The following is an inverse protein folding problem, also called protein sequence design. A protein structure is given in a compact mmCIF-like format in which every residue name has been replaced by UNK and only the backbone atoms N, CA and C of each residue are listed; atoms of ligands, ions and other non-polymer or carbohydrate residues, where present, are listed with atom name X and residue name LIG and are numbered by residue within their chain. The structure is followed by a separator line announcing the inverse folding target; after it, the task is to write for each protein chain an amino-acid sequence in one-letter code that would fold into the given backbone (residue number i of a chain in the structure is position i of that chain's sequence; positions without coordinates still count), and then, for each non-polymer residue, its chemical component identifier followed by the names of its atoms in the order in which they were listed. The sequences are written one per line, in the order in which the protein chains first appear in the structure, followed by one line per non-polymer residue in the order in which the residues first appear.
data_IF_380375523735
#
_entry.id   IF_380375523735
#
_cell.length_a   1.000
_cell.length_b   1.000
_cell.length_c   1.000
_cell.angle_alpha   90.00
_cell.angle_beta   90.00
_cell.angle_gamma   90.00
#
_symmetry.space_group_name_H-M   'P 1'
#
loop_
_entity.id
_entity.type
_entity.pdbx_description
1 polymer ?
#
# COMPACT_ATOMS: atom_id res chain seq x y z
N UNK A 1 22.92 62.05 -37.24
CA UNK A 1 23.34 62.10 -36.29
C UNK A 1 23.89 60.75 -35.30
N UNK A 2 24.69 60.75 -34.75
CA UNK A 2 25.31 59.36 -33.79
C UNK A 2 25.94 57.56 -34.73
N UNK A 3 26.95 58.01 -34.76
CA UNK A 3 27.93 57.77 -34.30
C UNK A 3 28.32 56.33 -33.81
N UNK A 4 28.90 55.07 -34.56
CA UNK A 4 30.22 54.49 -34.51
C UNK A 4 30.30 54.21 -32.65
N UNK A 5 30.12 52.86 -32.69
CA UNK A 5 31.47 51.97 -32.13
C UNK A 5 31.48 50.48 -31.90
N UNK A 6 32.17 49.58 -32.86
CA UNK A 6 32.18 48.22 -32.72
C UNK A 6 33.00 48.21 -31.10
N UNK A 7 32.79 46.97 -29.97
CA UNK A 7 33.41 46.51 -29.38
C UNK A 7 32.91 45.12 -28.54
N UNK A 8 34.31 44.35 -28.74
CA UNK A 8 34.72 42.89 -28.70
C UNK A 8 34.35 41.92 -26.68
N UNK A 9 34.31 41.06 -26.75
CA UNK A 9 34.31 40.33 -25.57
C UNK A 9 34.00 40.51 -24.50
N UNK A 10 33.39 39.27 -23.86
CA UNK A 10 33.52 38.61 -22.40
C UNK A 10 32.76 38.09 -21.89
N UNK A 11 32.19 36.82 -21.61
CA UNK A 11 31.69 35.72 -20.56
C UNK A 11 30.41 36.82 -19.69
N UNK A 12 29.40 35.56 -20.13
CA UNK A 12 28.55 35.33 -18.73
C UNK A 12 28.59 34.41 -18.28
N UNK A 13 28.49 33.65 -17.35
CA UNK A 13 28.31 31.88 -16.69
C UNK A 13 27.17 32.26 -16.03
N UNK A 14 26.06 31.66 -16.13
CA UNK A 14 25.09 30.77 -15.20
C UNK A 14 24.51 29.93 -15.73
N UNK A 15 24.93 28.42 -15.23
CA UNK A 15 24.95 27.60 -14.06
C UNK A 15 23.49 27.52 -13.78
N UNK A 16 22.94 27.05 -14.09
CA UNK A 16 22.28 25.82 -13.27
C UNK A 16 21.22 25.18 -13.90
N UNK A 17 21.05 23.63 -13.77
CA UNK A 17 20.28 22.35 -14.28
C UNK A 17 20.38 21.31 -13.94
N UNK A 18 20.67 21.36 -12.31
CA UNK A 18 21.14 20.02 -11.46
C UNK A 18 20.08 18.85 -11.85
N UNK A 19 20.53 17.97 -12.83
CA UNK A 19 19.96 16.38 -12.79
C UNK A 19 20.36 15.40 -11.66
N UNK A 20 19.52 14.99 -10.83
CA UNK A 20 19.49 13.26 -10.48
C UNK A 20 20.28 13.05 -9.56
N UNK A 21 20.38 14.21 -8.87
CA UNK A 21 21.04 13.42 -7.29
C UNK A 21 20.27 13.16 -6.41
N UNK A 22 18.98 12.47 -6.29
CA UNK A 22 18.13 12.46 -5.34
C UNK A 22 18.39 10.47 -4.51
N UNK A 23 19.44 9.62 -5.50
CA UNK A 23 18.77 7.94 -5.39
C UNK A 23 20.13 7.72 -4.63
N UNK A 24 20.81 8.63 -3.28
CA UNK A 24 21.80 8.61 -2.45
C UNK A 24 21.93 8.62 -1.42
N UNK A 25 21.31 9.93 -1.20
CA UNK A 25 22.13 10.90 0.06
C UNK A 25 21.31 10.13 1.41
N UNK A 26 20.54 9.12 1.58
CA UNK A 26 20.06 8.74 2.73
C UNK A 26 20.08 7.41 2.95
N UNK A 27 20.78 6.71 2.06
CA UNK A 27 21.53 5.28 2.32
C UNK A 27 23.38 5.88 2.53
N UNK A 28 23.72 6.71 2.04
CA UNK A 28 24.81 6.87 2.60
C UNK A 28 25.03 8.12 3.92
N UNK A 29 24.03 9.07 4.03
CA UNK A 29 24.00 9.37 5.77
C UNK A 29 24.03 8.43 6.68
N UNK A 30 23.62 7.21 6.41
CA UNK A 30 22.81 6.11 7.22
C UNK A 30 23.93 5.22 7.44
N UNK A 31 24.78 5.39 6.34
CA UNK A 31 25.82 3.98 6.06
C UNK A 31 26.95 4.78 6.65
N UNK A 32 27.52 6.26 6.70
CA UNK A 32 28.07 7.17 7.57
C UNK A 32 28.19 7.35 8.94
N UNK A 33 26.98 7.38 9.35
CA UNK A 33 26.69 7.58 10.87
C UNK A 33 25.88 6.23 11.55
N UNK A 34 26.38 5.07 10.90
CA UNK A 34 25.77 3.42 11.32
C UNK A 34 26.68 3.19 13.27
N UNK A 35 28.12 4.01 12.92
CA UNK A 35 28.97 3.68 14.37
C UNK A 35 28.07 4.16 15.05
N UNK A 36 27.76 5.89 14.88
CA UNK A 36 27.47 6.54 16.22
C UNK A 36 25.85 6.01 17.08
N UNK A 37 25.43 5.64 15.23
CA UNK A 37 23.80 5.43 15.48
C UNK A 37 23.88 4.59 16.31
N UNK A 38 24.34 2.96 16.43
CA UNK A 38 24.16 1.62 17.04
C UNK A 38 25.01 1.97 18.56
N UNK A 39 26.09 2.95 18.93
CA UNK A 39 26.42 2.87 20.29
C UNK A 39 25.93 3.57 21.07
N UNK A 40 24.67 4.48 20.68
CA UNK A 40 23.70 5.62 20.91
C UNK A 40 22.62 4.67 22.08
N UNK A 41 22.27 4.81 23.14
CA UNK A 41 21.08 4.45 23.57
C UNK A 41 19.69 4.33 23.18
N UNK A 42 19.41 3.11 22.96
CA UNK A 42 18.13 3.11 21.68
C UNK A 42 18.57 3.52 20.38
N UNK A 43 19.32 3.65 20.12
CA UNK A 43 19.82 4.22 18.62
C UNK A 43 19.68 3.12 17.69
N UNK A 44 19.43 1.25 17.95
CA UNK A 44 19.02 0.29 17.28
C UNK A 44 17.83 0.40 16.81
N UNK A 45 16.71 0.73 17.90
CA UNK A 45 15.54 0.50 17.61
C UNK A 45 15.06 2.02 16.81
N UNK A 46 15.67 3.28 17.06
CA UNK A 46 15.44 4.41 16.22
C UNK A 46 15.87 3.99 14.29
N UNK A 47 17.21 3.41 14.82
CA UNK A 47 17.63 2.53 12.97
C UNK A 47 16.69 1.77 12.38
N UNK A 48 15.84 0.65 12.93
CA UNK A 48 15.12 -0.11 12.87
C UNK A 48 13.72 0.66 12.27
N UNK A 49 13.10 1.83 13.08
CA UNK A 49 12.46 2.35 12.70
C UNK A 49 12.56 3.13 11.25
N UNK A 50 13.49 4.03 11.08
CA UNK A 50 14.29 4.54 9.91
C UNK A 50 14.25 3.70 8.67
N UNK A 51 14.83 2.09 9.07
CA UNK A 51 15.37 1.42 7.87
C UNK A 51 13.53 0.87 6.94
N UNK A 52 12.46 0.64 8.32
CA UNK A 52 11.03 0.52 7.91
C UNK A 52 10.37 2.06 7.34
N UNK A 53 10.41 2.74 7.57
CA UNK A 53 10.63 3.94 6.87
C UNK A 53 10.40 3.93 5.64
N UNK A 54 11.98 3.92 5.21
CA UNK A 54 12.54 4.24 3.65
C UNK A 54 12.01 2.91 3.20
N UNK A 55 11.75 2.07 3.65
CA UNK A 55 11.10 0.57 3.04
C UNK A 55 10.08 0.97 2.39
N UNK A 56 8.94 1.39 3.17
CA UNK A 56 7.57 1.66 2.69
C UNK A 56 7.34 3.02 1.92
N UNK A 57 8.69 3.79 1.72
CA UNK A 57 8.86 5.27 0.38
C UNK A 57 9.28 4.32 -0.44
N UNK A 58 9.99 3.31 -0.51
CA UNK A 58 10.18 2.41 -1.67
C UNK A 58 12.02 2.99 -2.15
N UNK A 59 12.60 3.77 -0.78
CA UNK A 59 13.97 4.46 -1.28
C UNK A 59 14.67 3.15 -1.07
N UNK A 60 14.81 2.22 -0.46
CA UNK A 60 15.82 1.31 -0.12
C UNK A 60 16.30 0.32 -1.61
N UNK A 61 15.66 0.50 -2.65
CA UNK A 61 15.66 -0.34 -3.51
C UNK A 61 15.58 0.82 -4.99
N UNK A 62 17.18 0.25 -5.98
CA UNK A 62 16.63 1.24 -7.11
C UNK A 62 15.29 1.18 -7.84
N UNK A 63 14.58 2.34 -8.48
CA UNK A 63 13.78 2.26 -9.10
C UNK A 63 14.05 1.63 -10.41
N UNK A 64 13.45 1.09 -11.29
CA UNK A 64 13.58 0.94 -12.57
C UNK A 64 12.81 1.72 -13.92
N UNK A 65 12.90 2.45 -14.43
CA UNK A 65 11.94 2.64 -15.20
C UNK A 65 11.42 2.61 -16.10
N UNK A 66 11.90 1.14 -16.33
CA UNK A 66 11.25 -0.27 -17.12
C UNK A 66 9.89 -0.82 -16.75
N UNK A 67 9.67 -0.67 -15.30
CA UNK A 67 8.57 -1.19 -14.80
C UNK A 67 7.24 -0.50 -15.31
N UNK A 68 5.69 -0.93 -15.06
CA UNK A 68 4.84 -0.43 -15.29
C UNK A 68 4.30 0.22 -14.57
N UNK A 69 4.42 1.60 -14.58
CA UNK A 69 3.32 2.66 -13.76
C UNK A 69 2.60 1.80 -12.97
N UNK A 70 2.39 2.71 -11.42
CA UNK A 70 1.33 2.27 -10.89
C UNK A 70 -0.67 2.47 -11.13
N UNK A 71 -0.29 3.75 -11.88
CA UNK A 71 -1.21 4.28 -12.62
C UNK A 71 -2.42 3.33 -13.99
N UNK A 72 -1.16 2.43 -14.31
CA UNK A 72 -1.77 1.51 -15.86
C UNK A 72 -2.79 0.48 -14.79
N UNK A 73 -2.57 0.40 -13.56
CA UNK A 73 -2.39 -0.76 -12.56
C UNK A 73 -3.73 -0.29 -12.28
N UNK A 74 -4.23 0.49 -11.94
CA UNK A 74 -5.47 1.47 -10.86
C UNK A 74 -6.09 1.60 -12.38
N UNK A 75 -6.03 1.61 -13.80
CA UNK A 75 -6.74 2.28 -15.02
C UNK A 75 -7.65 0.57 -14.93
N UNK A 76 -6.53 -0.27 -14.98
CA UNK A 76 -7.49 -1.73 -15.35
C UNK A 76 -8.28 -2.24 -13.83
N UNK A 77 -7.74 -1.71 -12.98
CA UNK A 77 -8.84 -1.75 -11.49
C UNK A 77 -10.01 -1.25 -12.04
N UNK A 78 -10.05 -0.51 -12.04
CA UNK A 78 -11.55 0.89 -12.11
C UNK A 78 -12.27 0.27 -13.71
N UNK A 79 -11.87 -0.12 -14.58
CA UNK A 79 -12.56 -1.05 -15.87
C UNK A 79 -12.88 -2.20 -15.44
N UNK A 80 -12.00 -2.62 -14.78
CA UNK A 80 -13.02 -4.25 -13.78
C UNK A 80 -13.79 -4.03 -13.10
N UNK A 81 -13.38 -2.93 -11.99
CA UNK A 81 -14.72 -2.46 -11.16
C UNK A 81 -15.41 -2.05 -11.96
N UNK A 82 -15.83 -1.40 -12.72
CA UNK A 82 -16.78 -0.86 -13.89
C UNK A 82 -17.81 -1.64 -14.56
N UNK A 83 -16.99 -3.25 -14.89
CA UNK A 83 -17.45 -4.02 -15.79
C UNK A 83 -18.44 -4.82 -14.24
N UNK A 84 -17.65 -5.15 -13.52
CA UNK A 84 -18.19 -6.28 -12.29
C UNK A 84 -19.12 -5.44 -12.02
N UNK A 85 -19.61 -3.92 -11.74
CA UNK A 85 -20.72 -3.53 -11.41
C UNK A 85 -21.63 -3.32 -12.47
N UNK A 86 -21.73 -3.31 -14.02
CA UNK A 86 -22.27 -4.13 -14.81
C UNK A 86 -23.15 -5.23 -15.02
N UNK A 87 -22.20 -6.33 -14.37
CA UNK A 87 -22.24 -7.27 -14.53
C UNK A 87 -23.23 -7.95 -13.20
N UNK A 88 -23.57 -7.00 -12.34
CA UNK A 88 -24.39 -6.99 -11.21
C UNK A 88 -23.51 -8.10 -10.25
N UNK A 89 -21.97 -8.11 -10.08
CA UNK A 89 -21.11 -9.08 -9.39
C UNK A 89 -21.00 -7.95 -7.78
N UNK A 90 -20.98 -6.59 -8.11
CA UNK A 90 -20.39 -5.78 -6.91
C UNK A 90 -21.59 -4.28 -7.39
N UNK A 91 -21.99 -4.02 -5.73
CA UNK A 91 -22.69 -2.40 -5.91
C UNK A 91 -21.65 -1.74 -6.17
N UNK A 92 -22.74 -0.67 -6.97
CA UNK A 92 -22.18 0.54 -7.07
C UNK A 92 -21.53 1.25 -5.67
N UNK A 93 -20.70 1.94 -5.63
CA UNK A 93 -19.94 2.30 -3.90
C UNK A 93 -19.75 4.08 -4.37
N UNK A 94 -19.73 4.78 -3.41
CA UNK A 94 -20.11 6.43 -3.32
C UNK A 94 -18.52 6.37 -3.84
N UNK A 95 -18.58 7.64 -4.72
CA UNK A 95 -17.35 8.31 -4.76
C UNK A 95 -16.46 8.91 -3.96
N UNK A 96 -15.28 8.41 -3.50
CA UNK A 96 -14.31 8.75 -3.08
C UNK A 96 -13.81 10.37 -3.38
N UNK A 97 -13.46 10.94 -2.29
CA UNK A 97 -12.98 12.31 -2.64
C UNK A 97 -11.35 11.92 -3.23
N UNK A 98 -10.96 13.08 -3.73
CA UNK A 98 -9.99 13.57 -4.19
C UNK A 98 -8.56 13.31 -3.13
N UNK A 99 -7.32 13.14 -3.44
CA UNK A 99 -6.29 12.73 -2.18
C UNK A 99 -5.67 14.35 -2.51
N UNK A 100 -6.10 15.12 -1.37
CA UNK A 100 -5.94 16.35 -1.58
C UNK A 100 -3.92 16.44 -1.07
N UNK A 101 -3.47 17.50 -1.29
CA UNK A 101 -2.27 17.94 -1.43
C UNK A 101 -1.35 17.73 0.08
N UNK A 102 -2.30 17.99 0.59
CA UNK A 102 -1.52 18.81 2.35
C UNK A 102 -1.87 17.23 2.62
N UNK A 103 -2.76 15.94 2.11
CA UNK A 103 -2.47 14.11 2.84
C UNK A 103 -1.55 13.75 2.54
N UNK A 104 -0.86 14.11 1.38
CA UNK A 104 0.48 13.58 1.23
C UNK A 104 1.82 13.67 2.07
N UNK A 105 1.97 12.64 2.54
CA UNK A 105 3.10 12.75 3.70
C UNK A 105 4.17 12.88 3.53
N UNK A 106 4.72 12.36 2.20
CA UNK A 106 5.79 12.79 1.32
C UNK A 106 5.78 12.16 -0.41
N UNK A 107 7.04 12.80 -0.92
CA UNK A 107 7.41 12.10 -2.29
C UNK A 107 7.34 11.12 -2.48
N UNK A 108 6.57 10.02 -3.27
CA UNK A 108 7.06 8.99 -3.93
C UNK A 108 7.98 8.41 -5.18
N UNK A 109 8.76 7.70 -5.32
CA UNK A 109 9.51 7.27 -6.36
C UNK A 109 8.91 7.14 -7.41
N UNK A 110 9.75 7.25 -8.63
CA UNK A 110 8.70 7.36 -9.87
C UNK A 110 7.69 5.90 -10.28
N UNK A 111 6.77 6.02 -10.78
CA UNK A 111 5.92 5.45 -11.25
C UNK A 111 5.26 4.41 -9.74
N UNK A 112 5.34 4.97 -8.92
CA UNK A 112 4.56 4.83 -8.09
C UNK A 112 3.03 5.92 -7.54
N UNK A 113 2.16 5.66 -6.98
CA UNK A 113 0.55 6.48 -7.08
C UNK A 113 -0.09 6.41 -5.70
N UNK A 114 -0.04 7.37 -5.03
CA UNK A 114 -1.19 7.56 -4.11
C UNK A 114 -2.62 7.42 -4.30
N UNK A 115 -3.11 6.46 -3.44
CA UNK A 115 -4.46 5.88 -3.88
C UNK A 115 -5.19 5.66 -2.18
N UNK A 116 -6.40 6.03 -2.92
CA UNK A 116 -7.66 5.46 -1.79
C UNK A 116 -7.40 3.92 -1.91
N UNK A 117 -7.47 3.15 -0.78
CA UNK A 117 -7.96 1.84 -0.69
C UNK A 117 -9.09 1.40 -1.43
N UNK A 118 -10.10 1.88 -1.29
CA UNK A 118 -11.42 1.62 -1.37
C UNK A 118 -11.41 1.93 -3.27
N UNK A 119 -10.29 2.41 -3.99
CA UNK A 119 -10.26 2.16 -5.54
C UNK A 119 -9.20 0.65 -5.71
N UNK A 120 -8.76 0.35 -4.77
CA UNK A 120 -8.31 -1.25 -5.33
C UNK A 120 -8.90 -2.31 -4.77
N UNK A 121 -9.72 -1.92 -3.64
CA UNK A 121 -10.90 -3.11 -3.69
C UNK A 121 -11.73 -3.07 -4.08
N UNK A 122 -12.20 -3.95 -4.27
CA UNK A 122 -13.23 -4.22 -5.19
C UNK A 122 -14.58 -4.60 -4.45
N UNK A 123 -14.73 -5.45 -3.15
CA UNK A 123 -15.27 -5.57 -2.44
C UNK A 123 -14.92 -5.82 -0.78
N UNK A 124 -15.86 -5.32 -0.33
CA UNK A 124 -15.55 -5.53 1.74
C UNK A 124 -16.68 -6.34 2.21
N UNK A 125 -16.47 -7.66 2.81
CA UNK A 125 -17.35 -8.21 3.32
C UNK A 125 -17.23 -8.56 5.17
N UNK A 126 -17.70 -8.36 6.00
CA UNK A 126 -17.87 -9.23 6.80
C UNK A 126 -18.96 -10.12 7.16
N UNK A 127 -18.06 -10.90 8.07
CA UNK A 127 -18.24 -12.63 8.15
C UNK A 127 -19.49 -12.36 9.52
N UNK A 128 -19.87 -13.28 9.97
CA UNK A 128 -20.92 -13.37 11.21
C UNK A 128 -21.28 -14.52 11.59
N UNK A 129 -21.08 -14.56 13.15
CA UNK A 129 -21.06 -15.31 14.13
C UNK A 129 -22.66 -16.06 14.04
N UNK A 130 -22.56 -17.46 13.63
CA UNK A 130 -23.41 -17.99 13.68
C UNK A 130 -23.91 -18.50 15.46
N UNK A 131 -25.26 -18.63 16.06
CA UNK A 131 -25.71 -18.86 17.33
C UNK A 131 -24.88 -19.96 17.91
N UNK A 132 -23.90 -19.48 19.41
CA UNK A 132 -23.37 -20.30 20.23
C UNK A 132 -24.36 -21.49 20.66
N UNK A 133 -25.77 -20.73 21.19
CA UNK A 133 -26.73 -21.70 21.77
C UNK A 133 -26.93 -23.12 21.07
N UNK A 134 -27.28 -22.53 19.45
CA UNK A 134 -27.90 -23.92 18.32
C UNK A 134 -26.70 -24.47 17.94
N UNK A 135 -26.76 -25.93 18.86
CA UNK A 135 -25.21 -26.58 18.92
C UNK A 135 -25.30 -27.60 17.63
N UNK A 136 -26.18 -26.97 16.54
CA UNK A 136 -26.40 -27.44 15.23
C UNK A 136 -25.64 -26.77 14.29
N UNK A 137 -25.13 -25.63 14.88
CA UNK A 137 -24.01 -25.19 13.77
C UNK A 137 -22.81 -25.19 14.18
N UNK A 138 -22.13 -26.26 15.18
CA UNK A 138 -20.96 -25.92 15.48
C UNK A 138 -20.65 -27.58 15.15
N UNK A 139 -19.48 -27.49 15.71
CA UNK A 139 -18.30 -29.36 15.29
C UNK A 139 -18.93 -29.59 13.79
N UNK A 140 -18.72 -28.89 12.73
CA UNK A 140 -18.63 -29.08 11.55
C UNK A 140 -17.68 -29.38 10.65
N UNK A 141 -17.47 -29.12 9.33
CA UNK A 141 -16.18 -28.94 8.66
C UNK A 141 -15.77 -27.61 8.03
N UNK A 142 -16.37 -26.76 7.91
CA UNK A 142 -16.12 -25.41 7.44
C UNK A 142 -15.23 -24.59 8.36
N UNK A 143 -14.52 -24.33 8.34
CA UNK A 143 -13.66 -23.36 9.27
C UNK A 143 -14.29 -22.36 9.46
N UNK A 144 -14.53 -21.92 11.28
CA UNK A 144 -15.16 -20.25 11.09
C UNK A 144 -13.96 -20.11 11.79
N UNK A 145 -13.18 -18.84 11.26
CA UNK A 145 -12.52 -17.79 11.36
C UNK A 145 -12.73 -17.19 12.35
N UNK A 146 -11.98 -16.56 13.70
CA UNK A 146 -12.89 -15.60 14.74
C UNK A 146 -11.53 -14.79 15.02
N UNK A 147 -11.38 -13.56 15.85
CA UNK A 147 -10.20 -12.69 16.13
C UNK A 147 -9.19 -13.43 16.81
N UNK A 148 -9.59 -15.17 17.70
CA UNK A 148 -8.59 -15.15 18.15
C UNK A 148 -7.58 -16.73 17.48
N UNK A 149 -7.69 -16.21 15.90
CA UNK A 149 -7.22 -17.34 14.91
C UNK A 149 -6.54 -16.34 14.67
N UNK A 150 -6.39 -14.66 14.07
CA UNK A 150 -5.60 -13.92 13.80
C UNK A 150 -4.67 -13.67 14.52
N UNK A 151 -3.31 -13.64 13.74
CA UNK A 151 -1.74 -12.87 14.93
C UNK A 151 -0.91 -14.05 14.77
N UNK A 152 -1.24 -15.36 14.92
CA UNK A 152 -0.57 -16.89 15.06
C UNK A 152 0.01 -16.77 14.15
N UNK A 153 -0.26 -16.74 12.49
CA UNK A 153 0.20 -16.76 11.63
C UNK A 153 0.04 -16.09 10.61
N UNK A 154 0.72 -15.58 9.77
CA UNK A 154 0.29 -15.16 8.63
C UNK A 154 -0.43 -15.39 7.19
N UNK A 155 -0.76 -16.93 7.16
CA UNK A 155 -1.61 -17.63 6.42
C UNK A 155 -2.82 -18.35 7.64
N UNK A 156 -3.86 -18.13 7.11
CA UNK A 156 -4.79 -18.74 7.85
C UNK A 156 -5.54 -20.43 7.36
N UNK A 157 -4.83 -21.31 7.98
CA UNK A 157 -5.22 -22.90 7.19
C UNK A 157 -6.22 -23.10 8.20
N UNK A 158 -6.29 -23.25 9.40
CA UNK A 158 -7.33 -24.30 10.56
C UNK A 158 -7.71 -23.07 11.51
N UNK A 159 -8.38 -22.91 11.90
CA UNK A 159 -9.64 -22.45 13.04
C UNK A 159 -9.60 -23.17 14.21
N UNK A 160 -10.30 -22.37 15.34
CA UNK A 160 -10.21 -22.96 16.81
C UNK A 160 -11.77 -23.99 16.56
N UNK A 161 -12.71 -23.65 15.95
CA UNK A 161 -13.90 -23.76 15.58
C UNK A 161 -14.25 -24.23 14.52
N UNK A 162 -15.42 -25.42 14.23
CA UNK A 162 -15.67 -25.45 12.37
C UNK A 162 -17.65 -25.33 12.96
N UNK A 163 -17.60 -24.88 11.60
CA UNK A 163 -19.11 -25.03 11.79
C UNK A 163 -19.75 -25.63 9.93
N UNK A 164 -20.99 -26.14 10.68
CA UNK A 164 -21.83 -26.94 9.69
C UNK A 164 -22.49 -26.03 8.48
N UNK A 165 -22.98 -27.15 7.55
CA UNK A 165 -23.35 -26.22 6.38
C UNK A 165 -24.69 -25.44 6.57
N UNK A 166 -25.43 -25.93 7.99
CA UNK A 166 -26.29 -24.88 8.30
C UNK A 166 -26.41 -24.02 8.74
N UNK A 167 -25.34 -23.77 9.73
CA UNK A 167 -24.90 -22.83 10.09
C UNK A 167 -24.84 -21.56 8.86
N UNK A 168 -24.13 -21.79 7.60
CA UNK A 168 -23.76 -21.29 6.32
C UNK A 168 -25.24 -20.68 6.13
N UNK A 169 -26.67 -21.52 5.88
CA UNK A 169 -27.73 -21.44 5.45
C UNK A 169 -28.89 -20.80 6.28
N UNK A 170 -28.47 -20.77 7.86
CA UNK A 170 -29.42 -20.53 8.67
C UNK A 170 -28.66 -19.25 9.22
N UNK A 171 -27.63 -19.05 9.03
CA UNK A 171 -27.08 -17.93 9.80
C UNK A 171 -26.48 -16.47 9.04
N UNK A 172 -25.93 -15.47 9.63
CA UNK A 172 -25.68 -14.81 8.30
C UNK A 172 -23.78 -14.78 8.28
N UNK A 173 -23.64 -16.33 8.76
CA UNK A 173 -22.01 -16.79 8.44
C UNK A 173 -22.25 -16.74 6.78
N UNK A 174 -20.68 -16.61 6.28
CA UNK A 174 -20.50 -16.14 4.98
C UNK A 174 -19.26 -17.16 4.82
N UNK A 175 -19.00 -18.09 3.29
CA UNK A 175 -17.61 -18.46 3.09
C UNK A 175 -17.39 -17.66 2.74
N UNK A 176 -15.73 -17.38 2.84
CA UNK A 176 -14.83 -16.32 2.27
C UNK A 176 -14.11 -17.20 1.15
N UNK A 177 -13.66 -16.72 0.16
CA UNK A 177 -13.01 -16.97 -1.27
C UNK A 177 -11.43 -17.90 -0.50
N UNK A 178 -10.74 -18.33 -0.81
CA UNK A 178 -9.50 -19.03 -0.34
C UNK A 178 -8.43 -17.47 -1.14
N UNK A 179 -7.68 -17.61 -0.07
CA UNK A 179 -6.85 -15.89 -1.02
C UNK A 179 -7.25 -14.58 -0.97
N UNK A 180 -8.42 -14.30 -0.25
CA UNK A 180 -9.22 -13.04 -0.03
C UNK A 180 -8.16 -13.03 1.69
N UNK A 181 -7.48 -11.36 1.75
CA UNK A 181 -7.00 -10.83 3.06
C UNK A 181 -8.53 -10.64 3.87
N UNK A 182 -7.90 -11.40 5.39
CA UNK A 182 -8.28 -10.51 6.16
C UNK A 182 -8.03 -9.54 7.17
N UNK A 183 -8.66 -8.53 7.92
CA UNK A 183 -8.14 -7.44 8.90
C UNK A 183 -8.95 -7.53 10.04
#
# INVERSE_FOLDING_TARGET
MQNMKSKTDQMDKTDNGDSGDNKTISSDILTENFDTITKANGGIKKLRELILQLAVQGKLVPQNPGDEPASVLLEKIKDEKQNLIKTGQIKKQKPLPPIDEDEVPYDLPEGWIWTRLGHIIQKIQSGGTPSKINSRYWDGEIFWASVKDLGSDKYLYSTQHKITQKAIDESKSKIIPKNTVII
#
